data_IF_280864417950
#
_entry.id   IF_280864417950
#
_cell.length_a   1.000
_cell.length_b   1.000
_cell.length_c   1.000
_cell.angle_alpha   90.00
_cell.angle_beta   90.00
_cell.angle_gamma   90.00
#
_symmetry.space_group_name_H-M   'P 1'
#
loop_
_entity.id
_entity.type
_entity.pdbx_description
1 polymer ?
#
# COMPACT_ATOMS: atom_id res chain seq x y z
N UNK A 1 7.50 30.81 -10.16
CA UNK A 1 6.72 29.64 -9.34
C UNK A 1 7.08 28.61 -8.45
N UNK A 2 6.68 28.61 -7.23
CA UNK A 2 6.97 27.26 -6.62
C UNK A 2 5.94 26.72 -7.08
N UNK A 3 6.21 25.12 -8.26
CA UNK A 3 5.87 23.75 -8.00
C UNK A 3 4.97 23.50 -6.98
N UNK A 4 4.22 23.63 -6.82
CA UNK A 4 3.43 22.63 -5.57
C UNK A 4 3.62 21.15 -5.80
N UNK A 5 4.72 20.33 -5.87
CA UNK A 5 4.61 19.21 -5.24
C UNK A 5 3.84 18.46 -4.98
N UNK A 6 3.06 17.18 -5.27
CA UNK A 6 1.78 16.59 -4.89
C UNK A 6 2.64 16.11 -4.43
N UNK A 7 1.79 15.52 -2.78
CA UNK A 7 2.08 15.33 -1.28
C UNK A 7 1.44 13.63 -0.91
N UNK A 8 2.66 13.31 -0.28
CA UNK A 8 2.44 11.58 -1.06
C UNK A 8 2.62 10.64 1.04
N UNK A 9 1.79 9.59 1.49
CA UNK A 9 2.28 8.86 2.30
C UNK A 9 2.71 7.54 1.46
N UNK A 10 3.29 6.94 2.35
CA UNK A 10 3.83 5.64 2.42
C UNK A 10 3.37 4.61 3.58
N UNK A 11 2.91 3.47 3.10
CA UNK A 11 2.22 2.66 4.22
C UNK A 11 2.85 1.07 3.69
N UNK A 12 3.14 0.65 4.90
CA UNK A 12 3.69 -0.73 4.65
C UNK A 12 5.16 -0.76 3.77
N UNK A 13 5.78 0.76 3.59
CA UNK A 13 7.01 1.08 3.21
C UNK A 13 7.75 0.38 2.25
N UNK A 14 8.12 -1.04 3.10
CA UNK A 14 9.25 -1.72 2.85
C UNK A 14 10.28 -0.96 3.02
N UNK A 15 11.44 -1.27 1.60
CA UNK A 15 12.71 -0.51 2.04
C UNK A 15 12.73 0.92 1.40
N UNK A 16 11.55 1.17 0.64
CA UNK A 16 11.09 2.29 0.04
C UNK A 16 10.71 2.59 -1.58
N UNK A 17 10.60 0.77 -1.96
CA UNK A 17 10.32 0.99 -3.67
C UNK A 17 9.25 2.33 -3.83
N UNK A 18 8.15 2.02 -3.59
CA UNK A 18 6.91 2.27 -3.99
C UNK A 18 7.28 4.21 -4.06
N UNK A 19 8.14 4.51 -2.89
CA UNK A 19 8.29 5.82 -2.37
C UNK A 19 9.45 6.34 -3.84
N UNK A 20 10.52 5.46 -4.06
CA UNK A 20 11.33 5.65 -5.01
C UNK A 20 10.56 6.23 -6.75
N UNK A 21 9.37 5.34 -6.74
CA UNK A 21 8.45 5.57 -8.24
C UNK A 21 7.54 6.47 -7.75
N UNK A 22 7.03 7.06 -6.89
CA UNK A 22 6.58 8.23 -6.65
C UNK A 22 7.46 9.55 -6.61
N UNK A 23 8.93 9.13 -6.18
CA UNK A 23 9.56 10.49 -6.42
C UNK A 23 9.88 10.64 -7.97
N UNK A 24 9.84 9.29 -8.79
CA UNK A 24 10.01 9.90 -10.40
C UNK A 24 8.87 9.80 -11.06
N UNK A 25 7.72 9.71 -10.20
CA UNK A 25 6.55 10.39 -10.69
C UNK A 25 6.06 11.72 -10.28
N UNK A 26 6.75 12.64 -9.73
CA UNK A 26 6.97 14.20 -8.99
C UNK A 26 6.30 14.17 -7.71
N UNK A 27 6.23 13.30 -7.26
CA UNK A 27 5.11 13.58 -5.78
C UNK A 27 6.38 13.72 -4.70
N UNK A 28 6.40 14.13 -3.47
CA UNK A 28 7.16 14.09 -1.82
C UNK A 28 6.63 13.91 -1.23
N UNK A 29 7.08 12.25 -0.92
CA UNK A 29 6.89 11.32 0.00
C UNK A 29 6.89 12.31 1.35
N UNK A 30 6.30 12.84 2.60
CA UNK A 30 6.02 13.18 3.34
C UNK A 30 6.53 12.23 4.77
N UNK A 31 5.78 11.26 4.72
CA UNK A 31 6.04 9.87 5.89
C UNK A 31 5.54 8.50 5.38
N UNK A 32 6.59 7.79 5.91
CA UNK A 32 6.47 6.24 5.45
C UNK A 32 6.11 5.64 7.46
N UNK A 33 5.24 4.79 6.80
CA UNK A 33 4.70 3.49 7.86
C UNK A 33 5.71 2.40 7.77
N UNK A 34 6.35 1.79 8.30
CA UNK A 34 7.06 0.57 8.67
C UNK A 34 7.44 -0.24 10.13
N UNK A 35 7.01 -1.34 9.42
CA UNK A 35 7.34 -2.23 10.87
C UNK A 35 8.80 -2.71 10.80
N UNK A 36 9.37 -3.25 10.39
CA UNK A 36 10.65 -3.91 9.56
C UNK A 36 11.96 -3.03 10.03
N UNK A 37 12.51 -3.14 11.11
CA UNK A 37 13.62 -2.58 11.25
C UNK A 37 14.83 -2.40 10.19
N UNK A 38 15.15 -3.31 9.89
CA UNK A 38 16.17 -3.08 8.59
C UNK A 38 15.23 -2.95 7.50
N UNK A 39 14.17 -2.66 7.11
CA UNK A 39 13.60 -1.76 5.95
C UNK A 39 13.49 -0.61 6.47
N UNK A 40 13.48 -0.04 7.61
CA UNK A 40 13.50 1.80 7.79
C UNK A 40 14.58 1.76 7.84
N UNK A 41 15.95 1.43 8.13
CA UNK A 41 17.29 1.56 8.23
C UNK A 41 17.17 1.74 6.71
N UNK A 42 17.25 1.27 5.61
CA UNK A 42 17.42 1.19 4.34
C UNK A 42 16.33 2.26 3.79
N UNK A 43 15.32 2.77 4.31
CA UNK A 43 14.43 3.36 3.45
C UNK A 43 14.95 5.04 3.88
N UNK A 44 15.67 5.08 5.27
CA UNK A 44 15.85 6.06 5.84
C UNK A 44 16.70 6.50 5.25
N UNK A 45 18.01 6.20 4.70
CA UNK A 45 19.50 5.43 4.34
C UNK A 45 19.18 6.28 2.41
N UNK A 46 18.21 5.78 1.96
CA UNK A 46 17.98 6.32 0.33
C UNK A 46 16.91 7.36 0.62
N UNK A 47 15.88 7.95 1.03
CA UNK A 47 15.02 8.85 1.12
C UNK A 47 15.10 9.97 2.99
N UNK A 48 15.91 10.23 2.77
CA UNK A 48 16.85 11.18 4.35
C UNK A 48 15.78 12.28 4.38
N UNK A 49 14.66 12.28 3.76
CA UNK A 49 14.37 13.71 3.65
C UNK A 49 13.00 13.13 4.03
N UNK A 50 12.68 12.05 4.40
CA UNK A 50 10.77 11.41 4.72
C UNK A 50 11.16 11.09 6.14
N UNK A 51 10.26 11.33 6.73
CA UNK A 51 9.72 11.01 8.58
C UNK A 51 9.11 9.45 8.02
N UNK A 52 10.34 8.33 8.52
CA UNK A 52 9.91 7.44 8.60
C UNK A 52 9.39 6.52 9.82
N UNK A 53 8.23 6.32 10.33
CA UNK A 53 7.55 6.18 11.44
C UNK A 53 8.03 4.80 11.31
N UNK A 54 8.89 4.17 12.35
CA UNK A 54 8.98 2.93 12.82
C UNK A 54 8.23 2.05 13.55
N UNK A 55 7.19 1.64 12.97
CA UNK A 55 5.82 1.50 14.18
C UNK A 55 4.74 0.07 13.64
N UNK A 56 4.20 -0.50 14.24
CA UNK A 56 3.23 -1.01 13.40
C UNK A 56 2.17 -0.06 13.44
N UNK A 57 1.62 -0.18 11.52
CA UNK A 57 0.72 0.73 11.13
C UNK A 57 -0.58 0.73 12.40
N UNK A 58 -1.27 -0.53 12.72
CA UNK A 58 -2.44 -0.21 13.66
C UNK A 58 -1.97 0.43 14.86
N UNK A 59 -1.30 0.59 15.55
CA UNK A 59 -1.01 1.49 16.54
C UNK A 59 -0.29 3.43 16.35
N UNK A 60 -0.38 3.61 14.70
CA UNK A 60 -0.02 4.64 14.44
C UNK A 60 -1.47 5.64 14.52
N UNK A 61 -1.21 6.82 15.49
CA UNK A 61 -2.65 7.77 15.45
C UNK A 61 -2.01 8.87 14.50
N UNK A 62 -3.23 9.89 14.90
CA UNK A 62 -3.19 10.89 14.02
C UNK A 62 -1.93 12.12 14.56
N UNK A 63 -1.73 12.21 15.91
CA UNK A 63 -0.77 13.00 16.84
C UNK A 63 1.05 12.98 15.36
N UNK A 64 1.13 10.94 15.21
CA UNK A 64 2.57 10.84 14.99
C UNK A 64 2.43 11.16 13.20
N UNK A 65 1.56 11.60 12.38
CA UNK A 65 1.68 12.18 11.58
C UNK A 65 1.50 13.46 10.74
N UNK A 66 0.41 14.42 11.70
CA UNK A 66 -0.36 15.30 11.75
C UNK A 66 0.95 16.46 11.75
N UNK A 67 1.76 16.53 11.94
CA UNK A 67 3.31 17.54 12.21
C UNK A 67 3.65 17.56 10.71
N UNK A 68 3.56 16.45 10.12
CA UNK A 68 4.33 15.88 8.29
C UNK A 68 3.66 16.60 7.71
N UNK A 69 2.53 16.65 7.78
CA UNK A 69 1.76 16.49 6.31
C UNK A 69 0.92 18.05 6.46
N UNK A 70 0.40 18.79 5.55
CA UNK A 70 -0.34 19.90 4.91
C UNK A 70 -1.48 19.71 5.92
N UNK A 71 -2.35 20.96 6.81
CA UNK A 71 -3.42 20.97 7.08
C UNK A 71 -4.58 20.31 6.04
N UNK A 72 -4.66 20.74 4.80
CA UNK A 72 -5.37 20.31 3.96
C UNK A 72 -6.10 19.06 3.50
N UNK A 73 -4.60 18.22 4.03
CA UNK A 73 -4.14 16.79 3.60
C UNK A 73 -3.37 16.57 2.76
N UNK A 74 -3.16 15.34 2.37
CA UNK A 74 -2.12 15.12 1.12
C UNK A 74 -2.73 14.47 0.02
N UNK A 75 -1.93 14.29 -1.44
CA UNK A 75 -2.65 14.08 -2.50
C UNK A 75 -2.67 12.83 -2.88
N UNK A 76 -1.66 11.49 -2.20
CA UNK A 76 -2.19 10.44 -2.00
C UNK A 76 -1.43 9.70 -0.84
N UNK A 77 -2.35 8.25 -0.61
CA UNK A 77 -1.55 7.13 0.14
C UNK A 77 -1.17 6.06 -0.63
N UNK A 78 -0.31 5.71 -0.74
CA UNK A 78 -0.03 4.62 -1.37
C UNK A 78 -0.27 3.19 0.46
N UNK A 79 -0.55 2.07 -0.20
CA UNK A 79 -0.81 0.63 0.80
C UNK A 79 -0.17 -0.37 -0.27
N UNK A 80 0.59 -1.17 0.22
CA UNK A 80 1.73 -2.10 -0.42
C UNK A 80 1.55 -3.13 0.77
N UNK A 81 0.21 -3.50 0.96
CA UNK A 81 0.09 -4.31 2.67
C UNK A 81 0.59 -6.34 2.46
N UNK A 82 1.19 -6.40 2.81
CA UNK A 82 1.93 -7.81 2.84
C UNK A 82 0.87 -8.56 2.25
N UNK A 83 1.50 -9.42 1.58
CA UNK A 83 0.87 -10.23 0.14
C UNK A 83 0.69 -11.90 0.71
N UNK A 84 1.76 -11.92 1.73
CA UNK A 84 1.99 -13.42 2.38
C UNK A 84 0.11 -14.12 2.43
N UNK A 85 -0.57 -14.01 2.80
CA UNK A 85 -1.79 -14.28 2.53
C UNK A 85 -2.89 -14.44 1.69
N UNK A 86 -1.63 -14.14 0.08
CA UNK A 86 -2.46 -13.92 -0.91
C UNK A 86 -1.54 -14.66 -1.89
N UNK A 87 -0.56 -15.23 -1.41
CA UNK A 87 0.52 -15.45 -2.39
C UNK A 87 0.25 -17.13 -2.38
N UNK A 88 0.35 -17.49 -3.69
CA UNK A 88 0.02 -19.15 -4.04
C UNK A 88 1.67 -19.91 -3.34
N UNK A 89 2.69 -19.52 -3.41
CA UNK A 89 3.83 -19.64 -2.41
C UNK A 89 3.78 -20.09 -0.81
N UNK A 90 2.73 -19.67 -0.56
CA UNK A 90 2.87 -20.09 0.63
C UNK A 90 2.34 -21.78 1.16
N UNK A 91 2.85 -22.04 2.28
CA UNK A 91 3.03 -23.89 2.36
C UNK A 91 1.59 -24.09 2.69
N UNK A 92 1.19 -25.22 2.52
CA UNK A 92 0.01 -26.00 2.67
C UNK A 92 -0.52 -26.14 3.95
N UNK A 93 0.02 -25.63 4.94
CA UNK A 93 0.00 -25.49 6.51
C UNK A 93 -0.22 -24.37 7.38
N UNK A 94 -0.41 -22.99 6.59
CA UNK A 94 -1.00 -21.85 6.86
C UNK A 94 -2.42 -22.00 6.64
N UNK A 95 -3.19 -21.06 8.09
CA UNK A 95 -4.46 -21.17 8.09
C UNK A 95 -4.94 -20.90 6.97
N UNK A 96 -6.54 -21.21 6.19
CA UNK A 96 -6.90 -20.16 5.10
C UNK A 96 -7.59 -19.12 5.57
N UNK A 97 -7.35 -18.67 7.24
CA UNK A 97 -7.81 -17.08 7.53
C UNK A 97 -6.77 -16.68 8.16
N UNK A 98 -6.65 -15.52 7.94
CA UNK A 98 -5.37 -15.00 8.35
C UNK A 98 -5.61 -13.49 8.44
N UNK A 99 -5.56 -12.57 9.76
CA UNK A 99 -6.33 -11.26 10.12
C UNK A 99 -5.35 -10.46 9.17
N UNK A 100 -4.39 -10.32 8.68
CA UNK A 100 -3.51 -9.90 7.86
C UNK A 100 -4.41 -9.25 6.62
N UNK A 101 -4.83 -10.52 5.88
CA UNK A 101 -6.21 -10.11 4.92
C UNK A 101 -6.53 -8.62 5.17
N UNK A 102 -7.21 -8.56 5.85
CA UNK A 102 -7.54 -6.90 5.99
C UNK A 102 -7.05 -5.89 6.39
N UNK A 103 -5.60 -6.13 6.75
CA UNK A 103 -5.01 -5.35 6.51
C UNK A 103 -4.55 -3.58 5.60
N UNK A 104 -5.66 -3.53 4.73
CA UNK A 104 -5.65 -2.76 3.77
C UNK A 104 -6.61 -1.75 4.44
N UNK A 105 -7.52 -2.19 5.29
CA UNK A 105 -8.34 -1.28 6.54
C UNK A 105 -7.37 -0.32 7.12
N UNK A 106 -5.96 -0.85 7.52
CA UNK A 106 -5.41 0.31 7.86
C UNK A 106 -5.15 1.41 7.04
N UNK A 107 -4.56 0.73 5.50
CA UNK A 107 -4.51 2.21 4.44
C UNK A 107 -5.39 2.78 4.35
N UNK A 108 -6.80 2.43 4.35
CA UNK A 108 -7.94 3.32 4.78
C UNK A 108 -7.67 4.39 5.91
N UNK A 109 -7.63 3.78 6.99
CA UNK A 109 -7.35 4.78 7.98
C UNK A 109 -6.41 5.75 8.02
N UNK A 110 -5.14 5.10 7.68
CA UNK A 110 -4.09 6.51 7.40
C UNK A 110 -4.84 7.42 6.58
N UNK A 111 -5.13 6.81 5.73
CA UNK A 111 -5.81 7.78 4.32
C UNK A 111 -6.93 8.65 4.71
N UNK A 112 -7.98 8.37 5.38
CA UNK A 112 -8.85 9.28 6.62
C UNK A 112 -8.40 10.18 7.47
N UNK A 113 -7.30 9.51 8.17
CA UNK A 113 -6.56 10.44 9.35
C UNK A 113 -5.86 11.80 8.58
N UNK A 114 -5.46 11.13 7.22
CA UNK A 114 -4.40 12.50 6.89
C UNK A 114 -5.26 13.00 5.71
N UNK A 115 -6.40 12.90 5.64
CA UNK A 115 -7.58 13.45 4.11
C UNK A 115 -6.93 13.47 3.46
N UNK A 116 -6.55 12.09 2.82
CA UNK A 116 -5.96 11.91 1.42
C UNK A 116 -6.95 12.30 0.53
N UNK A 117 -6.32 12.81 -0.63
CA UNK A 117 -7.63 13.02 -1.94
C UNK A 117 -7.76 11.54 -2.86
N UNK A 118 -6.05 10.50 -2.56
CA UNK A 118 -6.47 9.61 -3.63
C UNK A 118 -6.24 8.35 -2.72
N UNK A 119 -6.06 7.04 -2.85
CA UNK A 119 -5.50 5.81 -2.52
C UNK A 119 -4.87 5.33 -3.17
N UNK A 120 -4.10 3.95 -3.22
CA UNK A 120 -3.18 3.64 -3.78
C UNK A 120 -2.73 2.21 -3.33
N UNK A 121 -3.96 0.97 -3.50
CA UNK A 121 -3.63 -0.16 -3.47
C UNK A 121 -2.58 -1.11 -4.43
N UNK A 122 -1.43 -1.19 -3.69
CA UNK A 122 -0.66 -2.47 -4.18
C UNK A 122 -0.31 -3.67 -3.69
N UNK A 123 -0.76 -4.92 -4.72
CA UNK A 123 -0.96 -6.28 -4.19
C UNK A 123 -0.98 -7.23 -5.56
N UNK A 124 -0.38 -8.55 -5.03
CA UNK A 124 -0.44 -9.51 -6.10
C UNK A 124 -1.66 -10.17 -6.16
N UNK A 125 -1.50 -10.37 -7.48
CA UNK A 125 -3.14 -10.96 -8.48
C UNK A 125 -3.84 -12.50 -7.18
N UNK A 126 -3.70 -12.71 -6.34
CA UNK A 126 -4.29 -13.50 -5.54
C UNK A 126 -4.99 -12.74 -4.64
N UNK A 127 -5.37 -11.65 -4.66
CA UNK A 127 -6.57 -11.19 -4.07
C UNK A 127 -7.67 -11.20 -4.34
N UNK A 128 -7.91 -11.33 -5.82
CA UNK A 128 -8.80 -11.08 -7.09
C UNK A 128 -9.72 -12.21 -6.43
N UNK A 129 -9.41 -13.45 -6.19
CA UNK A 129 -9.51 -14.96 -5.71
C UNK A 129 -9.63 -15.15 -4.31
N UNK A 130 -9.13 -14.19 -3.73
CA UNK A 130 -9.14 -15.24 -2.41
C UNK A 130 -10.77 -14.10 -1.47
N UNK A 131 -11.34 -15.77 -0.70
CA UNK A 131 -12.36 -15.49 -0.05
C UNK A 131 -12.27 -14.44 1.43
N UNK A 132 -13.18 -14.42 2.20
CA UNK A 132 -13.01 -13.97 3.27
C UNK A 132 -12.38 -15.35 3.89
N UNK A 133 -13.63 -16.13 4.08
CA UNK A 133 -13.32 -17.46 4.70
C UNK A 133 -13.80 -18.37 3.99
N UNK A 134 -13.54 -20.12 4.69
CA UNK A 134 -13.96 -21.41 3.90
C UNK A 134 -15.32 -21.26 3.37
N UNK A 135 -15.94 -20.42 4.97
CA UNK A 135 -17.39 -20.40 4.69
C UNK A 135 -18.11 -19.52 4.43
N UNK A 136 -17.57 -18.35 3.99
CA UNK A 136 -17.68 -17.13 3.54
C UNK A 136 -17.27 -17.20 1.87
N UNK A 137 -17.79 -17.21 1.21
CA UNK A 137 -17.43 -17.09 -0.24
C UNK A 137 -16.76 -15.25 -1.29
N UNK A 138 -17.45 -14.28 -0.62
CA UNK A 138 -17.08 -13.19 -0.49
C UNK A 138 -15.51 -12.71 -0.60
N UNK A 139 -15.74 -12.32 -1.70
CA UNK A 139 -14.05 -11.75 -2.41
C UNK A 139 -13.38 -10.51 -1.58
N UNK A 140 -12.47 -10.79 -1.23
CA UNK A 140 -11.84 -9.87 -0.29
C UNK A 140 -11.49 -8.67 -0.90
N UNK A 141 -11.30 -8.68 -2.39
CA UNK A 141 -11.95 -7.55 -3.12
C UNK A 141 -12.70 -6.59 -3.24
N UNK A 142 -14.01 -7.79 -3.44
CA UNK A 142 -15.15 -6.54 -3.03
C UNK A 142 -15.58 -5.86 -1.82
N UNK A 143 -15.56 -6.74 -0.48
CA UNK A 143 -14.49 -6.11 0.96
C UNK A 143 -14.00 -4.91 1.04
N UNK A 144 -12.95 -4.86 0.07
CA UNK A 144 -11.76 -4.17 0.12
C UNK A 144 -12.30 -2.46 -0.80
N UNK A 145 -13.39 -2.76 -1.66
CA UNK A 145 -14.04 -2.21 -2.44
C UNK A 145 -14.95 -1.43 -1.66
N UNK A 146 -15.98 -1.76 -1.16
CA UNK A 146 -17.01 -1.62 -0.31
C UNK A 146 -16.91 -0.68 0.71
N UNK A 147 -15.52 -1.37 1.45
CA UNK A 147 -15.26 -0.07 2.57
C UNK A 147 -14.54 1.14 2.03
N UNK A 148 -13.65 0.74 1.00
CA UNK A 148 -13.41 2.24 0.12
C UNK A 148 -14.30 3.18 -0.04
N UNK A 149 -15.59 2.74 0.01
CA UNK A 149 -16.72 3.57 -0.93
C UNK A 149 -17.27 4.21 0.24
N UNK A 150 -17.54 3.43 1.29
CA UNK A 150 -18.18 4.05 2.55
C UNK A 150 -17.20 4.79 3.42
N UNK A 151 -15.67 4.95 2.76
CA UNK A 151 -14.79 5.67 3.19
C UNK A 151 -15.19 6.82 2.38
N UNK A 152 -15.54 7.07 1.18
CA UNK A 152 -15.68 8.21 0.59
C UNK A 152 -14.86 8.25 -0.93
N UNK A 153 -14.53 7.11 -0.97
CA UNK A 153 -13.27 6.89 -1.90
C UNK A 153 -14.13 5.57 -3.20
N UNK A 154 -14.94 6.14 -3.67
CA UNK A 154 -16.46 5.56 -4.62
C UNK A 154 -15.86 5.38 -6.35
N UNK A 155 -14.23 5.89 -6.27
CA UNK A 155 -14.39 6.08 -7.58
C UNK A 155 -13.02 5.10 -8.29
N UNK A 156 -13.46 3.57 -8.71
CA UNK A 156 -12.30 3.28 -9.10
C UNK A 156 -11.41 2.78 -10.54
N UNK A 157 -9.83 2.44 -9.99
CA UNK A 157 -9.71 2.07 -11.49
C UNK A 157 -8.80 1.03 -10.72
N UNK A 158 -8.82 -0.25 -11.79
CA UNK A 158 -8.22 -1.40 -11.57
C UNK A 158 -7.00 -1.36 -12.51
N UNK A 159 -5.81 -1.83 -12.30
CA UNK A 159 -4.84 -2.37 -13.41
C UNK A 159 -4.47 -3.55 -12.72
N UNK A 160 -3.90 -4.19 -13.86
CA UNK A 160 -2.48 -4.96 -13.38
C UNK A 160 -1.10 -4.88 -14.70
N UNK A 161 -0.42 -4.54 -13.78
CA UNK A 161 0.55 -3.98 -14.81
C UNK A 161 2.06 -5.04 -14.11
N UNK A 162 2.52 -5.56 -15.69
CA UNK A 162 3.54 -6.18 -15.71
C UNK A 162 5.36 -5.06 -15.67
N UNK A 163 5.83 -5.77 -14.46
CA UNK A 163 7.16 -4.38 -14.53
C UNK A 163 7.92 -4.30 -16.08
N UNK A 164 7.67 -6.04 -16.39
CA UNK A 164 8.75 -6.11 -17.88
C UNK A 164 8.38 -4.76 -18.94
N UNK A 165 6.87 -4.59 -18.86
CA UNK A 165 6.09 -3.48 -19.61
C UNK A 165 6.77 -2.33 -19.57
N UNK A 166 7.33 -1.70 -18.22
CA UNK A 166 8.19 -0.65 -17.81
C UNK A 166 9.30 -0.93 -17.98
N UNK A 167 10.39 -1.49 -18.90
CA UNK A 167 11.28 -1.70 -18.79
C UNK A 167 12.20 -2.22 -17.49
N UNK A 168 11.54 -3.04 -16.53
CA UNK A 168 11.95 -3.61 -15.22
C UNK A 168 12.55 -5.18 -15.42
N UNK A 169 14.19 -5.58 -15.67
CA UNK A 169 14.88 -6.71 -16.34
C UNK A 169 14.00 -7.86 -15.58
N UNK A 170 12.93 -7.88 -14.54
CA UNK A 170 12.54 -8.59 -13.70
C UNK A 170 11.72 -9.98 -13.98
N UNK A 171 12.45 -10.98 -14.57
CA UNK A 171 11.95 -12.31 -14.58
C UNK A 171 12.35 -13.06 -13.21
N UNK A 172 11.48 -13.03 -12.21
CA UNK A 172 11.39 -14.08 -11.50
C UNK A 172 11.54 -15.73 -11.64
N UNK A 173 12.14 -16.11 -11.51
CA UNK A 173 12.16 -17.94 -12.29
C UNK A 173 11.55 -18.92 -11.52
N UNK A 174 10.25 -18.20 -11.29
CA UNK A 174 8.71 -19.15 -11.46
C UNK A 174 7.96 -18.86 -12.16
N UNK A 175 6.92 -19.44 -12.60
CA UNK A 175 6.12 -19.68 -13.72
C UNK A 175 5.34 -18.86 -13.46
N UNK A 176 4.97 -17.86 -12.70
CA UNK A 176 4.01 -16.82 -12.36
C UNK A 176 4.50 -15.51 -12.69
N UNK A 177 4.01 -14.84 -14.27
CA UNK A 177 4.06 -13.37 -14.38
C UNK A 177 3.88 -12.78 -13.44
N UNK A 178 4.77 -11.38 -12.31
CA UNK A 178 4.13 -11.15 -11.37
C UNK A 178 3.34 -10.00 -12.31
N UNK A 179 1.92 -9.68 -11.99
CA UNK A 179 0.77 -8.91 -12.54
C UNK A 179 0.79 -8.21 -10.93
N UNK A 180 1.04 -7.44 -10.76
CA UNK A 180 0.51 -6.75 -9.50
C UNK A 180 -0.92 -5.87 -10.01
N UNK A 181 -1.65 -5.85 -8.61
CA UNK A 181 -3.08 -5.38 -8.88
C UNK A 181 -3.08 -4.35 -8.31
N UNK A 182 -3.32 -3.12 -8.90
CA UNK A 182 -3.54 -1.70 -8.29
C UNK A 182 -4.98 -1.14 -8.47
N UNK A 183 -5.32 -1.09 -7.43
CA UNK A 183 -6.68 0.17 -7.38
C UNK A 183 -6.30 1.18 -6.85
N UNK A 184 -7.14 2.47 -7.56
CA UNK A 184 -6.80 3.68 -7.15
C UNK A 184 -8.08 4.30 -6.43
N UNK A 185 -8.44 4.79 -5.72
CA UNK A 185 -9.38 5.55 -5.49
C UNK A 185 -9.49 6.59 -5.01
#
# INVERSE_FOLDING_TARGET
MKTNKLTHIDCFAGPGGICTGMHAAGYETLVAIEYVKSCCETYSANHPEVHVIHNDIRKVEKKDIVDFIPKEGVDLVTSGMPCETFSLAGTTSRSFYDDRQFLFREGIRIAKLSKAKMILFENVPGITSKTVSKDDPTLIIDVLKQELTEAGYGNFVEAKLLATDFGVPQKRCVPTTHLMQYIIA
#
